data_IF_131090436695
#
_entry.id   IF_131090436695
#
_cell.length_a   1.000
_cell.length_b   1.000
_cell.length_c   1.000
_cell.angle_alpha   90.00
_cell.angle_beta   90.00
_cell.angle_gamma   90.00
#
_symmetry.space_group_name_H-M   'P 1'
#
loop_
_entity.id
_entity.type
_entity.pdbx_description
1 polymer ?
#
# COMPACT_ATOMS: atom_id res chain seq x y z
N UNK A 1 -60.55 -48.79 8.65
CA UNK A 1 -59.25 -49.30 9.30
C UNK A 1 -58.44 -48.43 8.28
N UNK A 2 -57.68 -47.54 8.06
CA UNK A 2 -56.77 -46.79 7.86
C UNK A 2 -55.63 -47.36 6.97
N UNK A 3 -55.38 -47.05 5.91
CA UNK A 3 -53.91 -47.37 4.89
C UNK A 3 -53.23 -46.58 4.35
N UNK A 4 -52.23 -46.25 5.46
CA UNK A 4 -50.89 -45.64 5.48
C UNK A 4 -50.73 -44.42 3.74
N UNK A 5 -50.53 -43.34 4.16
CA UNK A 5 -50.41 -42.20 2.90
C UNK A 5 -49.01 -42.37 3.07
N UNK A 6 -48.25 -42.27 1.71
CA UNK A 6 -47.54 -41.86 1.39
C UNK A 6 -46.57 -40.47 1.72
N UNK A 7 -45.15 -40.63 2.29
CA UNK A 7 -44.33 -39.66 2.60
C UNK A 7 -43.13 -39.59 2.14
N UNK A 8 -42.89 -38.89 0.82
CA UNK A 8 -41.74 -38.50 -0.15
C UNK A 8 -40.91 -37.73 0.71
N UNK A 9 -39.71 -37.91 1.43
CA UNK A 9 -38.64 -37.09 2.06
C UNK A 9 -37.70 -36.61 1.08
N UNK A 10 -37.99 -35.47 0.26
CA UNK A 10 -37.07 -34.90 -0.56
C UNK A 10 -35.48 -34.53 0.57
N UNK A 11 -35.03 -35.62 1.10
CA UNK A 11 -33.33 -34.90 1.02
C UNK A 11 -32.26 -33.64 0.81
N UNK A 12 -32.92 -32.67 1.01
CA UNK A 12 -31.91 -31.24 0.75
C UNK A 12 -30.28 -31.56 1.06
N UNK A 13 -29.99 -32.57 0.57
CA UNK A 13 -28.41 -32.35 0.22
C UNK A 13 -27.80 -30.81 0.30
N UNK A 14 -27.77 -30.35 1.80
CA UNK A 14 -26.79 -29.30 1.55
C UNK A 14 -25.51 -29.48 1.39
N UNK A 15 -24.52 -29.35 0.29
CA UNK A 15 -23.35 -29.43 -0.31
C UNK A 15 -22.59 -28.27 0.45
N UNK A 16 -22.14 -28.45 1.66
CA UNK A 16 -21.22 -27.72 2.50
C UNK A 16 -20.27 -28.09 1.91
N UNK A 17 -19.90 -26.45 1.29
CA UNK A 17 -18.41 -26.39 0.04
C UNK A 17 -17.40 -26.39 1.91
N UNK A 18 -17.31 -27.34 1.48
CA UNK A 18 -15.61 -27.65 2.48
C UNK A 18 -14.16 -26.63 2.54
N UNK A 19 -13.94 -26.04 3.70
CA UNK A 19 -13.39 -24.87 3.32
C UNK A 19 -12.08 -25.78 3.02
N UNK A 20 -11.33 -25.29 1.96
CA UNK A 20 -10.37 -25.70 0.85
C UNK A 20 -9.41 -25.85 2.16
N UNK A 21 -8.68 -27.04 1.67
CA UNK A 21 -7.49 -27.20 3.25
C UNK A 21 -6.47 -26.13 3.12
N UNK A 22 -6.06 -25.28 1.67
CA UNK A 22 -5.49 -24.58 1.42
C UNK A 22 -5.76 -23.36 2.18
N UNK A 23 -5.77 -23.24 3.53
CA UNK A 23 -5.95 -21.92 4.13
C UNK A 23 -5.64 -20.58 3.42
N UNK A 24 -6.74 -19.58 3.97
CA UNK A 24 -6.01 -17.93 3.56
C UNK A 24 -4.64 -17.64 3.41
N UNK A 25 -4.48 -17.60 2.11
CA UNK A 25 -2.51 -17.56 2.32
C UNK A 25 -2.24 -16.19 2.28
N UNK A 26 -3.45 -15.24 2.19
CA UNK A 26 -3.28 -13.66 2.55
C UNK A 26 -3.24 -13.30 3.96
N UNK A 27 -3.82 -14.11 4.88
CA UNK A 27 -3.54 -14.23 6.29
C UNK A 27 -2.18 -14.62 6.50
N UNK A 28 -1.98 -15.70 6.20
CA UNK A 28 -0.66 -16.10 6.06
C UNK A 28 0.45 -16.03 6.63
N UNK A 29 0.21 -15.15 4.78
CA UNK A 29 1.88 -14.03 4.35
C UNK A 29 1.76 -12.37 4.88
N UNK A 30 0.52 -12.64 5.32
CA UNK A 30 0.44 -10.95 6.06
C UNK A 30 1.66 -10.65 7.01
N UNK A 31 2.11 -9.39 5.84
CA UNK A 31 3.23 -8.21 6.24
C UNK A 31 2.88 -7.07 6.78
N UNK A 32 2.84 -6.99 8.79
CA UNK A 32 2.14 -5.29 9.26
C UNK A 32 3.33 -4.90 8.94
N UNK A 33 3.00 -3.70 8.68
CA UNK A 33 3.56 -2.62 8.10
C UNK A 33 3.64 -1.35 9.40
N UNK A 34 2.77 -1.43 10.17
CA UNK A 34 2.60 -0.72 11.83
C UNK A 34 4.03 -1.16 12.56
N UNK A 35 4.68 -2.27 12.25
CA UNK A 35 5.90 -2.94 13.15
C UNK A 35 5.60 -2.69 14.84
N UNK A 36 4.24 -3.40 14.93
CA UNK A 36 3.49 -4.48 15.82
C UNK A 36 2.80 -2.84 16.54
N UNK A 37 2.69 -1.70 16.18
CA UNK A 37 1.96 -0.69 16.98
C UNK A 37 0.11 -0.89 16.26
N UNK A 38 -0.83 -0.04 17.46
CA UNK A 38 -1.62 -0.12 17.24
C UNK A 38 -2.51 1.07 16.14
N UNK A 39 -3.02 0.66 15.76
CA UNK A 39 -4.36 1.78 14.10
C UNK A 39 -4.17 2.88 15.46
N UNK A 40 -4.93 2.67 16.43
CA UNK A 40 -4.96 3.84 16.90
C UNK A 40 -3.94 4.56 17.47
N UNK A 41 -2.64 4.10 18.03
CA UNK A 41 -1.63 4.53 18.47
C UNK A 41 -0.77 5.87 16.92
N UNK A 42 -1.07 5.04 16.22
CA UNK A 42 -0.77 5.57 14.42
C UNK A 42 -1.72 6.47 13.60
N UNK A 43 -2.80 6.92 14.91
CA UNK A 43 -3.57 7.81 14.07
C UNK A 43 -4.37 7.12 12.91
N UNK A 44 -4.84 6.09 12.90
CA UNK A 44 -5.79 5.50 12.10
C UNK A 44 -6.87 4.86 12.47
N UNK A 45 -7.91 5.08 11.46
CA UNK A 45 -9.35 4.39 11.96
C UNK A 45 -9.31 3.09 11.48
N UNK A 46 -9.67 2.01 12.86
CA UNK A 46 -10.27 0.76 12.12
C UNK A 46 -11.43 1.51 11.21
N UNK A 47 -11.73 0.76 10.20
CA UNK A 47 -13.31 0.67 9.73
C UNK A 47 -13.94 -0.59 10.05
N UNK A 48 -14.91 -0.04 10.35
CA UNK A 48 -16.40 -0.89 10.43
C UNK A 48 -17.19 -1.04 9.49
N UNK A 49 -17.31 -0.85 8.60
CA UNK A 49 -17.91 -0.78 7.30
C UNK A 49 -17.26 -1.41 6.52
N UNK A 50 -18.16 -1.82 5.36
CA UNK A 50 -17.68 -2.75 4.37
C UNK A 50 -16.67 -2.09 3.67
N UNK A 51 -15.53 -3.25 3.59
CA UNK A 51 -14.21 -3.42 2.99
C UNK A 51 -14.48 -3.20 1.26
N UNK A 52 -13.87 -2.20 0.84
CA UNK A 52 -13.71 -1.74 -0.76
C UNK A 52 -12.03 -2.76 -0.90
N UNK A 53 -12.64 -4.37 -1.96
CA UNK A 53 -11.66 -4.54 -2.67
C UNK A 53 -12.07 -3.99 -4.16
N UNK A 54 -10.44 -3.00 -4.89
CA UNK A 54 -10.17 -2.86 -5.72
C UNK A 54 -9.01 -3.51 -6.77
N UNK A 55 -9.34 -3.70 -8.07
CA UNK A 55 -7.90 -4.36 -8.96
C UNK A 55 -7.18 -3.04 -9.13
N UNK A 56 -5.91 -3.60 -8.53
CA UNK A 56 -4.44 -2.35 -8.81
C UNK A 56 -4.12 -2.87 -10.15
N UNK A 57 -3.27 -1.90 -10.24
CA UNK A 57 -2.29 -1.43 -11.80
C UNK A 57 -0.85 -1.97 -11.08
N UNK A 58 -0.33 -0.46 -11.75
CA UNK A 58 0.86 -0.30 -11.07
C UNK A 58 0.61 0.20 -9.67
N UNK A 59 1.22 -0.60 -9.09
CA UNK A 59 1.58 -0.62 -7.23
C UNK A 59 2.01 0.90 -6.73
N UNK A 60 2.83 1.61 -7.02
CA UNK A 60 3.20 2.44 -7.63
C UNK A 60 2.51 3.70 -6.95
N UNK A 61 2.08 3.59 -8.53
CA UNK A 61 0.86 4.40 -8.53
C UNK A 61 -0.64 4.68 -7.91
N UNK A 62 -0.71 3.56 -7.43
CA UNK A 62 -1.82 3.14 -6.54
C UNK A 62 -1.37 3.11 -5.05
N UNK A 63 -0.27 2.84 -4.44
CA UNK A 63 -0.21 3.44 -3.59
C UNK A 63 0.22 4.98 -3.13
N UNK A 64 0.69 5.47 -4.14
CA UNK A 64 0.58 6.83 -4.21
C UNK A 64 -0.79 7.56 -4.07
N UNK A 65 -1.99 7.21 -5.13
CA UNK A 65 -3.06 7.55 -4.83
C UNK A 65 -3.77 7.38 -3.52
N UNK A 66 -3.77 6.17 -2.59
CA UNK A 66 -4.18 5.70 -1.44
C UNK A 66 -3.55 6.81 -0.44
N UNK A 67 -1.82 7.40 -0.51
CA UNK A 67 -1.85 8.30 0.43
C UNK A 67 -2.53 9.75 0.04
N UNK A 68 -2.47 10.12 -1.15
CA UNK A 68 -2.93 11.24 -1.57
C UNK A 68 -4.44 11.20 -1.09
N UNK A 69 -5.28 10.56 -0.97
CA UNK A 69 -6.28 10.11 -0.42
C UNK A 69 -6.81 10.40 1.01
N UNK A 70 -5.52 10.68 1.92
CA UNK A 70 -5.28 10.49 3.34
C UNK A 70 -5.52 9.10 3.83
N UNK A 71 -4.94 7.72 3.08
CA UNK A 71 -5.11 6.60 3.55
C UNK A 71 -3.63 6.09 4.05
N UNK A 72 -3.08 5.39 4.78
CA UNK A 72 -1.92 5.08 5.33
C UNK A 72 -2.08 3.22 5.13
N UNK A 73 -0.97 2.79 4.56
CA UNK A 73 -1.05 1.10 4.49
C UNK A 73 -0.72 0.91 5.52
N UNK A 74 -1.80 0.03 6.15
CA UNK A 74 -1.63 -1.08 7.73
C UNK A 74 -0.88 -2.54 7.65
N UNK A 75 -1.03 -2.82 5.83
CA UNK A 75 0.11 -4.53 5.89
C UNK A 75 -0.28 -4.27 4.18
N UNK A 76 0.68 -5.36 3.67
CA UNK A 76 0.41 -6.30 2.80
C UNK A 76 0.80 -7.27 2.23
N UNK A 77 0.67 -8.60 1.33
CA UNK A 77 1.16 -9.51 1.26
C UNK A 77 1.08 -9.77 -0.51
N UNK A 78 2.29 -10.63 -0.71
CA UNK A 78 2.39 -11.13 -1.94
C UNK A 78 2.82 -12.77 -2.20
N UNK A 79 2.53 -13.10 -2.93
CA UNK A 79 2.89 -14.47 -3.13
C UNK A 79 2.54 -15.42 -4.54
N UNK A 80 3.47 -16.28 -5.12
CA UNK A 80 3.22 -17.30 -6.34
C UNK A 80 2.37 -18.26 -5.71
N UNK A 81 1.14 -18.16 -6.32
CA UNK A 81 -0.06 -19.25 -6.35
C UNK A 81 -1.41 -18.98 -7.18
N UNK A 82 -2.43 -19.50 -6.66
CA UNK A 82 -3.65 -19.46 -7.40
C UNK A 82 -4.45 -18.24 -7.13
N UNK A 83 -5.26 -17.56 -7.41
CA UNK A 83 -6.13 -16.81 -6.96
C UNK A 83 -7.21 -16.88 -5.81
N UNK A 84 -7.44 -16.80 -4.71
CA UNK A 84 -8.04 -17.46 -3.69
C UNK A 84 -9.56 -16.47 -3.82
N UNK A 85 -9.41 -15.17 -4.05
CA UNK A 85 -10.15 -14.26 -4.56
C UNK A 85 -10.42 -12.65 -3.56
N UNK A 86 -11.35 -12.67 -3.70
CA UNK A 86 -11.84 -11.17 -2.95
C UNK A 86 -12.21 -11.40 -1.24
N UNK A 87 -13.08 -12.51 -1.13
CA UNK A 87 -13.63 -12.54 0.19
C UNK A 87 -12.27 -13.17 0.76
N UNK A 88 -11.10 -13.74 0.75
CA UNK A 88 -10.14 -13.93 1.58
C UNK A 88 -9.34 -12.58 1.72
N UNK A 89 -9.03 -11.57 0.69
CA UNK A 89 -8.72 -10.37 1.28
C UNK A 89 -9.54 -9.62 2.15
N UNK A 90 -10.52 -9.85 2.21
CA UNK A 90 -11.64 -9.20 3.06
C UNK A 90 -11.79 -9.79 4.36
N UNK A 91 -11.56 -10.80 4.13
CA UNK A 91 -11.20 -10.99 5.53
C UNK A 91 -10.16 -10.59 6.56
N UNK A 92 -8.94 -10.88 5.52
CA UNK A 92 -7.70 -10.24 5.87
C UNK A 92 -7.81 -8.88 6.35
N UNK A 93 -8.58 -7.67 5.39
CA UNK A 93 -8.70 -6.49 5.41
C UNK A 93 -9.60 -6.27 6.85
N UNK A 94 -10.24 -7.06 7.18
CA UNK A 94 -11.73 -6.97 8.55
C UNK A 94 -10.59 -6.63 9.82
N UNK A 95 -9.69 -8.11 9.84
CA UNK A 95 -9.05 -8.20 10.72
C UNK A 95 -8.05 -7.63 10.94
N UNK A 96 -7.04 -6.71 10.35
CA UNK A 96 -6.46 -5.34 10.22
C UNK A 96 -6.98 -4.17 10.14
N UNK A 97 -8.46 -4.00 10.27
CA UNK A 97 -9.18 -3.12 10.29
C UNK A 97 -8.56 -2.20 9.05
N UNK A 98 -8.68 -2.75 8.01
CA UNK A 98 -8.36 -1.83 6.85
C UNK A 98 -9.77 -1.20 5.98
N UNK A 99 -10.00 -0.08 5.83
CA UNK A 99 -11.38 0.39 4.93
C UNK A 99 -10.92 -0.13 3.53
N UNK A 100 -10.08 -0.43 2.72
CA UNK A 100 -9.96 -0.54 1.36
C UNK A 100 -8.61 -1.82 1.60
N UNK A 101 -8.44 -2.12 0.49
CA UNK A 101 -7.78 -3.30 0.04
C UNK A 101 -7.61 -3.21 -1.79
N UNK A 102 -6.26 -3.39 -1.90
CA UNK A 102 -6.05 -3.25 -3.63
C UNK A 102 -5.55 -4.18 -3.95
N UNK A 103 -6.39 -5.22 -4.91
CA UNK A 103 -6.10 -6.67 -5.05
C UNK A 103 -4.98 -6.48 -6.02
N UNK A 104 -4.02 -7.04 -6.45
CA UNK A 104 -2.71 -7.59 -7.73
C UNK A 104 -2.82 -8.94 -7.84
N UNK A 105 -2.43 -9.01 -9.40
CA UNK A 105 -2.30 -10.38 -9.82
C UNK A 105 -1.31 -9.94 -11.17
N UNK A 106 -0.52 -10.46 -11.04
CA UNK A 106 0.15 -10.09 -12.11
C UNK A 106 1.18 -11.62 -12.84
N UNK A 107 0.52 -11.87 -14.25
CA UNK A 107 0.74 -13.36 -14.82
C UNK A 107 2.35 -13.53 -14.54
N UNK A 108 2.83 -14.79 -14.27
CA UNK A 108 4.13 -15.27 -14.19
C UNK A 108 4.57 -14.96 -15.55
N UNK A 109 6.00 -13.87 -15.45
CA UNK A 109 6.60 -14.03 -16.67
C UNK A 109 7.52 -15.03 -16.46
N UNK A 110 6.98 -16.13 -17.40
CA UNK A 110 7.73 -17.53 -18.22
C UNK A 110 9.38 -17.23 -17.95
N UNK A 111 10.09 -16.01 -17.86
CA UNK A 111 11.05 -16.09 -18.79
C UNK A 111 11.70 -16.04 -17.15
N UNK A 112 11.26 -15.55 -16.27
CA UNK A 112 12.06 -15.34 -14.60
C UNK A 112 11.40 -16.81 -13.94
N UNK A 113 10.74 -17.36 -14.04
CA UNK A 113 10.39 -18.90 -13.77
C UNK A 113 11.10 -19.27 -14.18
N UNK A 114 11.76 -19.59 -15.57
CA UNK A 114 12.98 -20.42 -16.44
C UNK A 114 14.32 -20.05 -15.78
N UNK A 115 14.18 -18.61 -15.54
CA UNK A 115 15.90 -18.66 -15.02
C UNK A 115 15.66 -19.42 -13.55
N UNK A 116 14.87 -19.44 -12.94
CA UNK A 116 15.29 -20.09 -11.48
C UNK A 116 15.01 -20.94 -11.21
N UNK A 117 13.99 -22.17 -12.15
CA UNK A 117 13.78 -23.63 -12.54
C UNK A 117 15.69 -23.87 -13.11
N UNK A 118 16.64 -23.09 -14.20
CA UNK A 118 17.73 -23.48 -14.45
C UNK A 118 19.05 -23.75 -13.74
N UNK A 119 18.83 -22.60 -12.82
CA UNK A 119 19.49 -22.72 -11.72
C UNK A 119 19.99 -23.67 -10.69
N UNK A 120 17.86 -24.31 -10.97
CA UNK A 120 17.89 -25.43 -9.83
C UNK A 120 18.27 -27.04 -10.82
N UNK A 121 18.21 -26.64 -12.37
CA UNK A 121 18.38 -27.95 -13.24
C UNK A 121 20.08 -27.87 -13.77
N UNK A 122 20.46 -28.29 -13.05
CA UNK A 122 22.43 -28.69 -13.78
C UNK A 122 22.29 -30.00 -14.15
N UNK A 123 21.31 -30.59 -13.83
CA UNK A 123 21.73 -32.46 -14.01
C UNK A 123 20.75 -32.95 -15.14
N UNK A 124 20.47 -32.76 -15.94
CA UNK A 124 19.87 -33.54 -16.82
C UNK A 124 19.53 -32.72 -18.75
N UNK A 125 19.56 -33.49 -19.57
CA UNK A 125 19.18 -32.35 -21.16
C UNK A 125 17.67 -32.83 -21.12
N UNK A 126 17.13 -31.22 -21.63
CA UNK A 126 15.88 -31.24 -21.56
C UNK A 126 15.18 -31.31 -23.00
N UNK A 127 14.16 -32.50 -23.06
CA UNK A 127 13.10 -32.77 -24.26
C UNK A 127 12.51 -31.27 -24.69
N UNK A 128 12.18 -30.98 -26.16
CA UNK A 128 11.51 -29.59 -26.89
C UNK A 128 10.12 -29.73 -26.34
N UNK A 129 9.30 -30.76 -26.14
CA UNK A 129 8.38 -30.28 -25.90
C UNK A 129 8.43 -29.42 -24.17
N UNK A 130 8.08 -28.29 -24.23
CA UNK A 130 7.89 -27.40 -23.18
C UNK A 130 6.50 -27.31 -22.54
N UNK A 131 6.42 -27.99 -21.35
CA UNK A 131 4.81 -28.25 -21.30
C UNK A 131 4.48 -27.12 -19.82
N UNK A 132 3.44 -26.58 -20.41
CA UNK A 132 2.57 -25.31 -20.05
C UNK A 132 3.07 -25.83 -18.37
N UNK A 133 3.93 -25.28 -17.58
CA UNK A 133 3.57 -25.17 -16.48
C UNK A 133 2.45 -24.59 -15.82
N UNK A 134 2.01 -24.71 -14.36
CA UNK A 134 0.65 -24.30 -13.73
C UNK A 134 0.74 -23.05 -13.92
N UNK A 135 0.03 -21.97 -14.74
CA UNK A 135 -0.35 -20.36 -14.24
C UNK A 135 -0.58 -20.26 -12.97
N UNK A 136 1.07 -20.32 -12.25
CA UNK A 136 0.98 -19.51 -10.91
C UNK A 136 1.05 -17.69 -11.79
N UNK A 137 -0.05 -16.89 -10.94
CA UNK A 137 -0.04 -15.50 -11.00
C UNK A 137 0.74 -15.12 -9.29
N UNK A 138 1.64 -14.07 -10.01
CA UNK A 138 1.83 -13.17 -8.76
C UNK A 138 0.96 -12.61 -8.09
N UNK A 139 0.06 -13.20 -7.42
CA UNK A 139 -0.62 -12.34 -6.62
C UNK A 139 -0.25 -11.09 -5.37
N UNK A 140 -1.35 -10.45 -4.83
CA UNK A 140 -1.00 -9.40 -3.25
C UNK A 140 -2.20 -8.74 -3.18
N UNK A 141 -1.85 -8.18 -2.34
CA UNK A 141 -3.01 -7.48 -1.63
C UNK A 141 -2.25 -5.96 -0.88
N UNK A 142 -2.63 -4.83 -0.76
CA UNK A 142 -2.23 -3.94 0.13
C UNK A 142 -3.50 -3.47 0.47
N UNK A 143 -3.09 -3.27 2.15
CA UNK A 143 -4.49 -2.96 3.04
C UNK A 143 -4.01 -1.28 3.40
N UNK A 144 -5.23 -0.94 3.77
CA UNK A 144 -5.07 0.89 4.20
C UNK A 144 -6.09 0.95 5.07
N UNK A 145 -5.65 2.12 5.57
CA UNK A 145 -6.98 2.58 6.78
C UNK A 145 -6.90 4.15 6.44
N UNK A 146 -8.08 4.42 6.87
CA UNK A 146 -7.79 6.32 7.12
C UNK A 146 -7.32 6.98 8.09
N UNK A 147 -6.34 8.06 8.00
CA UNK A 147 -5.58 8.56 8.32
C UNK A 147 -6.66 9.54 9.34
N UNK A 148 -7.17 10.00 10.75
CA UNK A 148 -7.99 10.81 11.37
C UNK A 148 -6.47 11.94 11.85
N UNK A 149 -5.63 11.69 11.80
CA UNK A 149 -4.36 13.15 11.77
C UNK A 149 -4.03 13.71 10.53
N UNK A 150 -4.36 15.04 10.92
CA UNK A 150 -3.84 16.03 9.59
C UNK A 150 -2.47 16.35 9.62
N UNK A 151 -1.81 15.41 8.27
CA UNK A 151 -0.41 15.58 8.17
C UNK A 151 0.12 17.08 8.67
N UNK A 152 1.38 16.87 9.24
CA UNK A 152 1.77 18.25 9.51
C UNK A 152 2.39 19.21 8.23
N UNK A 153 2.58 18.19 7.10
CA UNK A 153 3.08 18.93 5.83
C UNK A 153 2.49 18.09 5.02
N UNK A 154 2.02 16.53 5.25
CA UNK A 154 1.13 15.58 4.00
C UNK A 154 2.21 15.69 2.65
N UNK A 155 3.54 15.86 2.97
CA UNK A 155 4.33 15.07 1.88
C UNK A 155 4.57 14.35 2.05
N UNK A 156 5.28 13.20 1.33
CA UNK A 156 5.33 11.19 1.74
C UNK A 156 6.77 11.34 0.63
N UNK A 157 7.72 11.32 1.51
CA UNK A 157 8.96 11.32 1.33
C UNK A 157 9.85 9.66 1.19
N UNK A 158 10.69 9.58 0.29
CA UNK A 158 11.69 8.38 0.09
C UNK A 158 12.80 9.09 -0.28
N UNK A 159 13.97 8.22 0.41
CA UNK A 159 15.25 7.95 0.19
C UNK A 159 15.50 7.68 -1.14
N UNK A 160 16.25 8.08 -1.89
CA UNK A 160 16.81 8.04 -3.03
C UNK A 160 18.19 7.34 -3.03
N UNK A 161 18.13 6.27 -3.36
CA UNK A 161 19.47 5.39 -3.64
C UNK A 161 20.27 5.56 -4.69
N UNK A 162 21.45 6.31 -4.46
CA UNK A 162 22.23 6.81 -5.32
C UNK A 162 22.60 5.64 -6.56
N UNK A 163 22.32 5.99 -7.95
CA UNK A 163 22.24 4.55 -8.76
C UNK A 163 23.80 5.51 -9.54
N UNK A 164 24.69 4.38 -9.94
CA UNK A 164 25.85 4.77 -10.58
C UNK A 164 26.19 5.16 -11.46
N UNK A 165 24.80 5.47 -12.34
CA UNK A 165 24.89 5.91 -13.66
C UNK A 165 24.21 7.79 -13.55
N UNK A 166 25.47 8.31 -13.12
CA UNK A 166 26.02 9.68 -13.51
C UNK A 166 24.76 11.09 -13.40
N UNK A 167 24.57 10.94 -11.39
CA UNK A 167 24.32 11.99 -11.62
C UNK A 167 24.96 12.87 -10.32
N UNK A 168 26.31 13.64 -10.80
CA UNK A 168 26.82 14.36 -10.15
C UNK A 168 26.13 15.80 -10.64
N UNK A 169 24.97 15.79 -11.10
CA UNK A 169 25.04 17.36 -11.62
C UNK A 169 23.38 16.98 -10.77
N UNK A 170 22.58 16.15 -10.98
CA UNK A 170 21.03 16.15 -10.07
C UNK A 170 20.97 15.61 -9.26
N UNK A 171 22.34 16.17 -8.31
CA UNK A 171 22.05 16.00 -6.98
C UNK A 171 21.01 15.85 -5.96
N UNK A 172 22.08 14.94 -4.71
CA UNK A 172 21.48 14.61 -3.76
C UNK A 172 20.33 14.97 -2.96
N UNK A 173 19.30 14.16 -2.85
CA UNK A 173 17.53 14.62 -2.49
C UNK A 173 16.95 13.79 -2.23
N UNK A 174 15.62 13.99 -1.82
CA UNK A 174 14.23 13.10 -0.95
C UNK A 174 13.86 12.83 -2.36
N UNK A 175 12.97 12.08 -2.71
CA UNK A 175 11.69 12.04 -3.89
C UNK A 175 10.75 12.11 -3.02
N UNK A 176 10.05 13.11 -3.41
CA UNK A 176 8.17 13.09 -3.17
C UNK A 176 7.68 12.26 -3.56
N UNK A 177 6.70 11.46 -3.17
CA UNK A 177 6.23 10.21 -3.72
C UNK A 177 4.75 10.38 -3.73
N UNK A 178 4.50 10.92 -2.75
CA UNK A 178 2.83 11.58 -2.54
C UNK A 178 2.19 12.91 -1.64
N UNK A 179 1.35 13.46 -2.31
CA UNK A 179 1.24 14.73 -1.52
C UNK A 179 -0.17 14.41 -1.21
N UNK A 180 -0.89 14.33 0.64
CA UNK A 180 -2.19 14.24 0.40
C UNK A 180 -2.76 15.66 0.42
N UNK A 181 -4.20 15.38 -0.38
CA UNK A 181 -4.89 16.57 -0.94
C UNK A 181 -5.11 17.38 0.30
N UNK A 182 -5.50 18.90 -0.14
CA UNK A 182 -5.54 20.02 0.50
C UNK A 182 -4.24 19.65 2.37
N UNK A 183 -3.68 19.48 1.93
CA UNK A 183 -2.43 19.62 3.26
C UNK A 183 -1.63 20.64 3.03
N UNK A 184 -0.71 21.05 3.50
CA UNK A 184 0.06 22.43 3.72
C UNK A 184 0.94 22.41 2.30
N UNK A 185 1.44 20.65 2.32
CA UNK A 185 2.39 20.91 1.05
C UNK A 185 1.23 21.14 -0.78
N UNK A 186 0.43 20.52 -0.50
CA UNK A 186 -0.29 20.37 -1.57
C UNK A 186 -0.61 21.73 -1.75
N UNK A 187 -1.01 22.57 -0.95
CA UNK A 187 -1.30 24.39 -0.96
C UNK A 187 -0.26 25.27 -0.95
N UNK A 188 0.96 25.16 -0.91
CA UNK A 188 1.90 25.57 -0.97
C UNK A 188 2.93 25.39 -2.55
N UNK A 189 2.28 24.19 -2.91
CA UNK A 189 2.43 23.62 -4.27
C UNK A 189 3.27 22.44 -4.17
N UNK A 190 3.80 22.01 -3.09
CA UNK A 190 4.49 20.60 -3.68
C UNK A 190 3.73 19.46 -3.92
N UNK A 191 4.73 19.06 -5.42
CA UNK A 191 3.73 17.94 -6.09
C UNK A 191 4.90 16.38 -6.19
N UNK A 192 3.73 15.31 -5.94
CA UNK A 192 4.82 13.88 -6.65
C UNK A 192 5.79 14.53 -7.40
N UNK A 193 6.93 13.58 -7.47
CA UNK A 193 8.08 13.73 -8.49
C UNK A 193 8.87 14.98 -7.75
N UNK A 194 8.74 15.71 -7.43
CA UNK A 194 9.35 16.47 -6.61
C UNK A 194 10.74 15.98 -5.78
N UNK A 195 11.60 16.93 -6.23
CA UNK A 195 13.13 16.32 -5.52
C UNK A 195 13.39 17.56 -4.67
N UNK A 196 12.88 17.13 -2.96
CA UNK A 196 13.68 17.78 -2.09
C UNK A 196 14.52 17.75 -1.85
N UNK A 197 15.45 19.10 -1.80
CA UNK A 197 16.75 19.34 -1.34
C UNK A 197 17.45 20.38 -0.17
N UNK A 198 16.43 21.00 -0.23
CA UNK A 198 16.68 21.55 2.04
C UNK A 198 15.03 22.15 2.36
N UNK A 199 14.95 22.06 3.77
CA UNK A 199 14.15 22.42 4.39
C UNK A 199 14.13 23.23 5.30
N UNK A 200 13.66 24.29 5.71
CA UNK A 200 13.90 25.60 6.86
C UNK A 200 16.01 26.03 6.84
N UNK A 201 16.22 26.12 5.31
CA UNK A 201 17.68 26.47 5.16
C UNK A 201 18.49 25.45 5.07
N UNK A 202 18.34 24.30 5.46
CA UNK A 202 19.09 23.27 5.93
C UNK A 202 19.02 22.11 4.77
N UNK A 203 19.72 21.79 4.28
CA UNK A 203 20.06 20.55 3.36
C UNK A 203 19.46 19.19 3.71
N UNK A 204 18.33 18.78 3.21
CA UNK A 204 17.87 17.09 3.62
C UNK A 204 18.28 15.92 2.48
N UNK A 205 19.26 15.09 3.07
CA UNK A 205 19.76 13.91 2.33
C UNK A 205 19.15 12.67 2.77
N UNK A 206 18.27 12.72 3.85
CA UNK A 206 17.57 11.64 4.36
C UNK A 206 15.92 11.50 4.89
N UNK A 207 15.44 10.91 5.13
CA UNK A 207 13.96 10.66 5.66
C UNK A 207 13.82 10.63 6.59
N UNK A 208 15.07 10.95 7.59
CA UNK A 208 15.66 10.52 9.35
C UNK A 208 15.33 12.01 8.94
N UNK A 209 16.33 12.69 7.98
CA UNK A 209 16.69 14.28 8.28
C UNK A 209 15.53 15.20 8.30
N UNK A 210 14.91 14.59 7.16
CA UNK A 210 14.04 16.08 6.83
C UNK A 210 12.10 15.80 7.88
N UNK A 211 12.51 14.43 8.46
CA UNK A 211 11.66 14.43 9.53
C UNK A 211 11.55 15.41 10.60
N UNK A 212 13.36 15.22 10.87
CA UNK A 212 13.31 16.00 12.43
C UNK A 212 13.72 17.48 12.09
N UNK A 213 13.69 18.15 10.81
CA UNK A 213 13.66 19.27 10.38
C UNK A 213 12.19 19.85 10.32
N UNK A 214 11.13 19.01 9.86
CA UNK A 214 9.46 18.79 9.89
C UNK A 214 9.50 19.35 11.53
N UNK A 215 9.88 18.23 12.32
CA UNK A 215 9.38 18.36 13.72
C UNK A 215 9.56 19.38 14.39
N UNK A 216 10.71 19.94 14.05
CA UNK A 216 11.45 21.19 14.76
C UNK A 216 10.83 22.49 14.48
N UNK A 217 10.24 22.35 12.90
CA UNK A 217 9.22 23.49 12.72
C UNK A 217 7.75 23.38 12.89
N UNK A 218 7.27 22.54 13.54
CA UNK A 218 5.70 22.33 14.13
C UNK A 218 5.46 23.72 14.45
N UNK A 219 3.86 24.61 13.73
CA UNK A 219 3.00 25.39 13.74
C UNK A 219 4.07 26.85 13.42
N UNK A 220 4.88 26.19 12.73
CA UNK A 220 5.70 26.87 11.88
C UNK A 220 5.79 27.54 10.28
N UNK A 221 5.88 28.49 9.16
CA UNK A 221 5.90 28.50 7.92
C UNK A 221 7.44 28.29 7.81
N UNK A 222 8.03 27.67 6.51
CA UNK A 222 9.17 27.25 6.68
C UNK A 222 9.12 27.11 5.16
N UNK A 223 10.27 27.29 4.39
CA UNK A 223 10.75 27.00 3.42
C UNK A 223 11.17 26.36 2.70
N UNK A 224 10.89 25.35 1.79
CA UNK A 224 11.25 24.36 0.85
C UNK A 224 11.60 24.05 -0.20
N UNK A 225 12.91 24.53 -0.60
CA UNK A 225 13.93 23.75 -1.80
C UNK A 225 13.51 22.55 -2.44
N UNK A 226 13.02 22.48 -3.71
CA UNK A 226 12.77 21.75 -4.54
C UNK A 226 12.99 21.67 -5.36
N UNK A 227 13.49 20.49 -6.45
CA UNK A 227 13.59 20.26 -8.29
C UNK A 227 12.31 19.55 -8.78
N UNK A 228 12.23 20.58 -9.58
CA UNK A 228 10.91 19.72 -10.91
C UNK A 228 11.15 20.28 -12.21
N UNK A 229 11.09 19.03 -12.46
CA UNK A 229 12.10 18.98 -14.26
C UNK A 229 13.27 19.66 -14.49
N UNK A 230 13.78 19.35 -13.77
CA UNK A 230 15.96 19.95 -13.62
C UNK A 230 15.34 21.43 -13.23
N UNK A 231 14.26 21.97 -12.82
CA UNK A 231 14.65 23.56 -12.25
C UNK A 231 14.65 23.45 -10.80
N UNK A 232 15.05 24.28 -10.24
CA UNK A 232 15.01 24.65 -8.48
C UNK A 232 14.03 25.90 -8.58
N UNK A 233 13.21 25.29 -7.51
CA UNK A 233 12.64 26.10 -6.73
C UNK A 233 12.37 26.52 -5.55
N UNK A 234 12.06 27.44 -4.58
CA UNK A 234 11.67 27.31 -3.32
C UNK A 234 10.20 27.95 -3.06
N UNK A 235 9.72 26.96 -2.35
CA UNK A 235 7.91 27.63 -1.94
C UNK A 235 7.85 27.40 -0.54
N UNK A 236 7.07 28.43 0.18
CA UNK A 236 7.26 27.92 1.40
C UNK A 236 5.61 27.51 1.68
N UNK A 237 6.01 26.68 3.07
CA UNK A 237 4.82 25.66 3.18
C UNK A 237 4.46 26.11 4.35
N UNK A 238 3.28 25.85 5.21
CA UNK A 238 3.02 25.94 6.59
C UNK A 238 3.19 23.98 7.05
N UNK A 239 3.78 24.03 8.52
CA UNK A 239 3.63 23.13 8.99
C UNK A 239 2.89 23.25 10.17
N UNK A 240 1.80 22.41 10.29
CA UNK A 240 0.63 21.97 11.04
C UNK A 240 1.05 21.67 12.37
N UNK A 241 1.21 21.95 13.42
CA UNK A 241 0.63 21.33 14.52
C UNK A 241 0.56 20.03 14.82
N UNK A 242 1.28 19.58 15.84
CA UNK A 242 1.28 18.19 16.28
C UNK A 242 -0.47 17.90 16.39
N UNK A 243 -0.95 16.22 15.83
CA UNK A 243 -2.23 16.11 15.94
C UNK A 243 -2.94 16.65 16.81
N UNK A 244 -3.69 17.83 16.49
CA UNK A 244 -5.08 17.67 17.06
C UNK A 244 -6.04 16.31 16.37
N UNK A 245 -6.03 15.91 17.62
CA UNK A 245 -6.77 15.18 16.80
C UNK A 245 -8.24 15.77 16.74
N UNK A 246 -9.02 15.23 15.13
CA UNK A 246 -9.81 15.76 14.47
C UNK A 246 -10.83 15.41 15.82
N UNK A 247 -10.98 15.91 16.60
CA UNK A 247 -12.79 15.76 17.36
C UNK A 247 -13.61 16.17 15.96
N UNK A 248 -14.56 14.92 16.08
CA UNK A 248 -15.08 14.95 14.89
C UNK A 248 -16.28 16.29 14.85
N UNK A 249 -16.42 16.89 13.85
CA UNK A 249 -16.98 17.62 13.22
C UNK A 249 -18.12 16.81 12.69
N UNK A 250 -19.32 16.45 13.07
CA UNK A 250 -20.74 15.93 12.43
C UNK A 250 -20.64 16.72 11.52
N UNK A 251 -21.48 16.27 10.53
CA UNK A 251 -21.98 17.18 9.61
C UNK A 251 -23.47 17.75 10.14
N UNK A 252 -23.01 18.68 9.46
CA UNK A 252 -24.22 19.39 9.98
C UNK A 252 -25.91 19.19 9.74
N UNK A 253 -27.28 18.87 10.68
CA UNK A 253 -27.73 18.41 10.17
C UNK A 253 -29.15 18.44 9.12
#
# INVERSE_FOLDING_TARGET
MMDSSLRLVFAFVVLLAAPSCAGNLYRKLYQDNLHGRTLAGEGLLASSGPVQVIAGGDRRNDDARMLESGHRMVGLVFFDGVDQGAPEIEEVAREVGAAVAISYKRPCDSSRSALRAQRHAHRTPVSHTRPRGPRCDELGATFWAMSVQAPSVGAFIQDRVPTEAGEEEAGAGLRVIAVVRASPADICGVRQGDTLTRVAGRKVDSAAGYLSEVNAALGKTIEFEIRRDGAARTVTCEVGSRPETLVGVPPDR
#
